data_IF_237249945333
#
_entry.id   IF_237249945333
#
_cell.length_a   1.000
_cell.length_b   1.000
_cell.length_c   1.000
_cell.angle_alpha   90.00
_cell.angle_beta   90.00
_cell.angle_gamma   90.00
#
_symmetry.space_group_name_H-M   'P 1'
#
loop_
_entity.id
_entity.type
_entity.pdbx_description
1 polymer ?
#
# COMPACT_ATOMS: atom_id res chain seq x y z
N UNK A 1 -35.64 -17.00 -7.80
CA UNK A 1 -35.53 -16.13 -9.04
C UNK A 1 -34.48 -14.89 -9.09
N UNK A 2 -33.38 -14.71 -10.29
CA UNK A 2 -32.47 -13.71 -10.39
C UNK A 2 -33.14 -12.44 -10.80
N UNK A 3 -33.49 -11.36 -10.82
CA UNK A 3 -33.58 -9.72 -11.72
C UNK A 3 -32.53 -9.19 -12.30
N UNK A 4 -32.32 -8.92 -13.47
CA UNK A 4 -31.82 -8.09 -13.71
C UNK A 4 -31.91 -6.29 -13.80
N UNK A 5 -31.04 -5.65 -13.40
CA UNK A 5 -31.46 -4.04 -12.96
C UNK A 5 -30.63 -3.62 -14.09
N UNK A 6 -30.84 -2.78 -15.12
CA UNK A 6 -30.81 -1.64 -16.01
C UNK A 6 -30.05 -0.22 -15.45
N UNK A 7 -29.19 0.18 -15.79
CA UNK A 7 -28.37 1.89 -15.28
C UNK A 7 -27.85 1.92 -16.42
N UNK A 8 -28.12 3.18 -16.65
CA UNK A 8 -27.34 4.16 -17.66
C UNK A 8 -26.17 4.18 -16.93
N UNK A 9 -24.35 4.43 -17.71
CA UNK A 9 -23.49 4.82 -17.17
C UNK A 9 -23.21 6.20 -17.89
N UNK A 10 -22.17 6.68 -17.64
CA UNK A 10 -21.13 7.90 -18.18
C UNK A 10 -19.88 7.65 -18.34
N UNK A 11 -19.29 8.30 -19.62
CA UNK A 11 -18.27 8.02 -19.97
C UNK A 11 -17.34 9.53 -18.85
N UNK A 12 -16.22 9.62 -19.00
CA UNK A 12 -15.56 10.72 -17.77
C UNK A 12 -15.36 11.51 -19.14
N UNK A 13 -15.82 11.90 -19.92
CA UNK A 13 -15.67 12.79 -20.75
C UNK A 13 -17.28 13.59 -21.69
N UNK A 14 -17.91 12.60 -20.75
CA UNK A 14 -19.39 12.68 -20.94
C UNK A 14 -20.00 13.34 -19.83
N UNK A 15 -18.92 13.67 -18.57
CA UNK A 15 -19.29 14.34 -17.23
C UNK A 15 -19.22 15.65 -17.33
N UNK A 16 -20.20 17.03 -16.50
CA UNK A 16 -19.83 17.77 -16.24
C UNK A 16 -18.72 18.34 -15.43
N UNK A 17 -17.61 19.45 -15.75
CA UNK A 17 -16.42 19.88 -15.06
C UNK A 17 -16.98 19.44 -13.66
N UNK A 18 -17.91 20.30 -13.18
CA UNK A 18 -17.99 19.76 -11.02
C UNK A 18 -17.91 18.20 -11.06
N UNK A 19 -18.85 17.46 -12.01
CA UNK A 19 -19.01 15.66 -12.13
C UNK A 19 -17.65 15.10 -12.17
N UNK A 20 -17.17 15.85 -12.92
CA UNK A 20 -15.26 15.39 -13.18
C UNK A 20 -14.77 15.31 -12.14
N UNK A 21 -14.73 16.58 -11.16
CA UNK A 21 -13.77 16.61 -10.54
C UNK A 21 -14.39 15.66 -9.32
N UNK A 22 -15.85 15.88 -8.99
CA UNK A 22 -16.10 14.84 -7.79
C UNK A 22 -15.73 13.27 -7.95
N UNK A 23 -15.91 12.75 -9.07
CA UNK A 23 -15.44 11.95 -9.44
C UNK A 23 -13.78 11.87 -9.27
N UNK A 24 -12.97 12.76 -9.50
CA UNK A 24 -11.35 12.60 -9.00
C UNK A 24 -11.77 12.79 -7.96
N UNK A 25 -12.32 13.07 -7.12
CA UNK A 25 -11.94 13.49 -5.50
C UNK A 25 -12.51 11.96 -5.01
N UNK A 26 -13.83 11.51 -5.42
CA UNK A 26 -14.27 9.46 -4.79
C UNK A 26 -12.98 9.14 -5.15
N UNK A 27 -11.97 8.91 -6.56
CA UNK A 27 -11.21 8.26 -6.64
C UNK A 27 -9.79 7.78 -5.64
N UNK A 28 -9.22 9.41 -5.31
CA UNK A 28 -8.50 10.09 -4.46
C UNK A 28 -8.56 9.77 -2.88
N UNK A 29 -10.05 9.70 -2.52
CA UNK A 29 -10.43 9.06 -1.39
C UNK A 29 -10.15 8.11 -1.28
N UNK A 30 -11.18 7.34 -2.26
CA UNK A 30 -11.30 5.74 -1.91
C UNK A 30 -9.63 4.95 -2.34
N UNK A 31 -8.78 5.50 -2.49
CA UNK A 31 -7.84 4.23 -3.45
C UNK A 31 -6.51 4.11 -2.14
N UNK A 32 -6.43 5.29 -1.04
CA UNK A 32 -5.34 4.60 -0.31
C UNK A 32 -5.31 4.32 0.97
N UNK A 33 -7.01 3.87 1.20
CA UNK A 33 -7.18 3.99 3.26
C UNK A 33 -6.69 2.60 3.79
N UNK A 34 -6.54 1.76 2.82
CA UNK A 34 -6.42 0.36 3.16
C UNK A 34 -4.79 -0.20 3.19
N UNK A 35 -4.44 -0.77 4.37
CA UNK A 35 -2.89 -0.71 4.24
C UNK A 35 -3.06 -2.27 3.84
N UNK A 36 -3.19 -2.29 2.19
CA UNK A 36 -3.01 -3.21 1.31
C UNK A 36 -1.75 -4.26 1.10
N UNK A 37 -0.59 -3.40 1.96
CA UNK A 37 1.00 -3.44 2.16
C UNK A 37 1.04 -4.44 3.76
N UNK A 38 0.26 -4.32 4.31
CA UNK A 38 0.11 -5.22 5.73
C UNK A 38 0.67 -6.21 6.30
N UNK A 39 0.75 -7.43 5.13
CA UNK A 39 1.31 -8.73 5.16
C UNK A 39 2.47 -8.25 4.35
N UNK A 40 2.51 -7.31 3.63
CA UNK A 40 3.89 -7.73 2.51
C UNK A 40 5.38 -7.50 3.16
N UNK A 41 5.73 -6.91 4.10
CA UNK A 41 6.77 -6.75 4.63
C UNK A 41 6.75 -8.21 5.82
N UNK A 42 5.57 -8.79 6.66
CA UNK A 42 6.31 -9.95 6.75
C UNK A 42 6.38 -11.35 5.86
N UNK A 43 5.54 -11.11 5.06
CA UNK A 43 6.21 -12.10 3.89
C UNK A 43 7.56 -11.58 2.92
N UNK A 44 7.71 -10.46 3.27
CA UNK A 44 9.19 -10.47 2.85
C UNK A 44 10.53 -10.65 3.60
N UNK A 45 9.47 -10.45 5.08
CA UNK A 45 10.93 -11.18 6.14
C UNK A 45 11.26 -12.67 6.04
N UNK A 46 10.24 -13.39 5.84
CA UNK A 46 9.96 -14.80 5.69
C UNK A 46 10.79 -14.94 4.81
N UNK A 47 10.63 -14.40 3.34
CA UNK A 47 11.40 -14.63 2.44
C UNK A 47 13.03 -14.43 2.78
N UNK A 48 13.31 -13.37 2.85
CA UNK A 48 14.57 -13.47 3.49
C UNK A 48 15.46 -14.46 4.49
N UNK A 49 14.39 -14.57 5.35
CA UNK A 49 15.13 -16.11 6.39
C UNK A 49 15.27 -16.70 5.46
N UNK A 50 13.91 -17.08 4.51
CA UNK A 50 14.41 -18.46 3.87
C UNK A 50 15.73 -18.32 2.63
N UNK A 51 16.58 -16.75 2.33
CA UNK A 51 17.61 -17.11 1.27
C UNK A 51 18.52 -16.77 1.80
N UNK A 52 18.49 -16.71 3.60
CA UNK A 52 20.04 -16.13 4.32
C UNK A 52 19.64 -14.83 4.14
N UNK A 53 18.97 -13.80 4.00
CA UNK A 53 19.30 -12.64 4.10
C UNK A 53 19.05 -12.00 5.48
N UNK A 54 19.76 -11.51 6.34
CA UNK A 54 19.08 -10.85 7.45
C UNK A 54 19.20 -9.28 7.43
N UNK A 55 17.89 -9.13 7.70
CA UNK A 55 17.62 -7.45 7.97
C UNK A 55 17.40 -7.03 9.18
N UNK A 56 18.07 -5.56 8.54
CA UNK A 56 18.14 -5.06 10.17
C UNK A 56 17.12 -4.34 10.28
N UNK A 57 17.24 -3.70 11.64
CA UNK A 57 15.83 -3.57 12.52
C UNK A 57 16.60 -1.77 13.29
N UNK A 58 15.25 -1.56 13.80
CA UNK A 58 15.54 -0.19 14.88
C UNK A 58 14.56 -0.13 15.66
N UNK A 59 14.66 -0.06 16.96
CA UNK A 59 13.60 0.18 17.89
C UNK A 59 12.96 1.07 17.40
N UNK A 60 11.57 0.83 17.78
CA UNK A 60 10.24 1.75 17.64
C UNK A 60 9.51 1.78 19.36
N UNK A 61 9.25 2.57 19.53
CA UNK A 61 8.44 3.06 20.78
C UNK A 61 6.97 2.72 20.76
N UNK A 62 6.55 1.85 21.35
CA UNK A 62 4.71 1.06 21.34
C UNK A 62 4.28 2.44 22.29
N UNK A 63 3.04 2.60 22.16
CA UNK A 63 1.84 3.37 23.06
C UNK A 63 2.31 2.72 24.05
N UNK A 64 2.49 1.41 24.73
CA UNK A 64 2.25 1.33 26.19
C UNK A 64 3.88 1.53 26.81
N UNK A 65 4.60 2.35 26.21
CA UNK A 65 5.49 2.21 26.89
C UNK A 65 7.36 1.79 26.63
N UNK A 66 7.07 0.43 25.63
CA UNK A 66 7.92 -1.09 25.28
C UNK A 66 8.57 0.03 24.31
N UNK A 67 9.61 -1.15 23.67
CA UNK A 67 10.32 -1.37 22.52
C UNK A 67 9.83 -2.30 21.53
N UNK A 68 10.30 -2.29 20.36
CA UNK A 68 10.19 -3.17 19.88
C UNK A 68 11.10 -3.22 18.18
N UNK A 69 11.74 -4.15 17.84
CA UNK A 69 12.61 -4.24 16.75
C UNK A 69 11.66 -4.10 15.39
N UNK A 70 11.76 -3.42 14.42
CA UNK A 70 11.22 -3.21 13.18
C UNK A 70 12.09 -3.56 12.34
N UNK A 71 12.09 -4.24 10.94
CA UNK A 71 12.92 -4.59 10.01
C UNK A 71 13.18 -2.71 9.01
N UNK A 72 14.26 -2.52 8.67
CA UNK A 72 14.22 -1.40 7.85
C UNK A 72 13.95 -1.61 6.57
N UNK A 73 12.82 -2.06 6.13
CA UNK A 73 12.31 -1.59 4.69
C UNK A 73 11.41 -0.24 4.69
N UNK A 74 12.06 0.40 4.11
CA UNK A 74 11.30 1.36 3.20
C UNK A 74 10.36 1.42 2.03
N UNK A 75 8.93 1.87 1.82
CA UNK A 75 8.72 2.25 0.80
C UNK A 75 7.51 3.41 0.71
N UNK A 76 7.94 4.00 -0.45
CA UNK A 76 7.62 5.87 -0.51
C UNK A 76 6.97 5.68 -2.16
N UNK A 77 5.84 6.37 -2.41
CA UNK A 77 5.49 7.03 -3.67
C UNK A 77 4.72 6.05 -4.70
N UNK A 78 3.67 6.41 -5.53
CA UNK A 78 3.46 5.36 -6.79
C UNK A 78 3.53 5.74 -7.89
N UNK A 79 4.42 6.74 -7.82
CA UNK A 79 4.53 8.04 -9.59
C UNK A 79 4.86 6.94 -10.85
N UNK A 80 5.64 5.84 -10.41
CA UNK A 80 6.02 4.81 -11.50
C UNK A 80 6.08 3.62 -10.69
N UNK A 81 5.92 2.34 -12.01
CA UNK A 81 6.37 1.59 -10.66
C UNK A 81 7.83 1.10 -11.03
N UNK A 82 8.05 0.75 -9.77
CA UNK A 82 9.61 0.34 -9.12
C UNK A 82 10.08 1.37 -8.34
N UNK A 83 9.73 2.37 -8.23
CA UNK A 83 9.67 3.29 -7.50
C UNK A 83 9.74 3.12 -6.03
N UNK A 84 10.68 4.12 -4.93
CA UNK A 84 10.90 3.89 -3.76
C UNK A 84 10.43 2.95 -2.57
N UNK A 85 10.73 1.85 -3.48
CA UNK A 85 10.89 0.46 -2.03
C UNK A 85 12.35 0.35 -2.31
N UNK A 86 12.68 0.13 -0.74
CA UNK A 86 14.60 -0.26 -0.54
C UNK A 86 14.16 -1.07 0.89
N UNK A 87 15.53 -1.86 1.44
CA UNK A 87 15.68 -2.32 2.89
C UNK A 87 17.32 -2.23 2.84
N UNK A 88 17.59 -2.88 3.98
CA UNK A 88 18.79 -2.73 4.92
C UNK A 88 18.50 -4.23 4.74
N UNK A 89 19.82 -5.10 4.64
CA UNK A 89 20.08 -5.98 5.52
C UNK A 89 22.13 -6.25 5.10
N UNK A 90 21.95 -7.71 5.53
CA UNK A 90 23.34 -8.31 6.01
C UNK A 90 23.10 -9.93 5.06
N UNK A 91 24.00 -9.59 4.56
CA UNK A 91 23.97 -11.39 3.15
C UNK A 91 25.45 -11.38 3.32
N UNK A 92 25.49 -13.17 3.58
CA UNK A 92 27.18 -13.97 3.92
C UNK A 92 26.78 -15.40 3.56
#
# INVERSE_FOLDING_TARGET
>A
MSEVIETTVYKFEELSVRARETARAWYREGGFDYEWYEFVFEDFGRICECLGVRLKTSPVHLVGGGTRDEPRIHFTGFWSQGDGASFQALYS
#
